data_IF_084733543420
#
_entry.id   IF_084733543420
#
_cell.length_a   1.000
_cell.length_b   1.000
_cell.length_c   1.000
_cell.angle_alpha   90.00
_cell.angle_beta   90.00
_cell.angle_gamma   90.00
#
_symmetry.space_group_name_H-M   'P 1'
#
loop_
_entity.id
_entity.type
_entity.pdbx_description
1 polymer ?
#
# COMPACT_ATOMS: atom_id res chain seq x y z
N UNK A 1 -24.33 44.96 48.61
CA UNK A 1 -23.73 45.37 47.44
C UNK A 1 -23.73 43.67 46.56
N UNK A 2 -24.71 44.22 45.35
CA UNK A 2 -25.09 43.32 44.23
C UNK A 2 -24.35 42.04 44.11
N UNK A 3 -24.55 41.01 43.60
CA UNK A 3 -26.17 40.05 43.08
C UNK A 3 -25.36 38.44 42.86
N UNK A 4 -26.48 38.00 42.48
CA UNK A 4 -26.69 36.88 41.13
C UNK A 4 -25.65 36.20 40.48
N UNK A 5 -25.60 34.78 40.45
CA UNK A 5 -26.92 34.08 39.79
C UNK A 5 -26.08 32.51 39.97
N UNK A 6 -26.86 31.93 40.13
CA UNK A 6 -26.93 30.32 40.09
C UNK A 6 -26.97 30.01 38.81
N UNK A 7 -25.94 29.22 38.13
CA UNK A 7 -26.38 27.85 37.22
C UNK A 7 -26.01 27.04 37.15
N UNK A 8 -26.50 25.64 37.54
CA UNK A 8 -26.35 24.47 37.06
C UNK A 8 -25.45 23.73 35.40
N UNK A 9 -24.16 24.04 36.36
CA UNK A 9 -23.40 23.32 34.84
C UNK A 9 -22.20 22.80 35.68
N UNK A 10 -21.87 21.91 37.00
CA UNK A 10 -20.92 21.04 37.94
C UNK A 10 -21.40 19.44 38.26
N UNK A 11 -22.25 18.58 37.22
CA UNK A 11 -21.82 17.28 37.13
C UNK A 11 -21.33 16.83 35.87
N UNK A 12 -20.80 15.31 36.25
CA UNK A 12 -20.34 14.70 34.77
C UNK A 12 -18.97 14.88 34.19
N UNK A 13 -17.95 15.01 34.68
CA UNK A 13 -17.13 13.92 34.43
C UNK A 13 -16.31 12.88 35.15
N UNK A 14 -17.35 11.61 35.37
CA UNK A 14 -16.85 10.28 35.66
C UNK A 14 -15.89 9.88 34.61
N UNK A 15 -14.52 10.03 34.89
CA UNK A 15 -14.05 8.65 34.46
C UNK A 15 -14.46 7.43 33.15
N UNK A 16 -13.41 7.94 32.01
CA UNK A 16 -13.21 6.89 30.98
C UNK A 16 -11.83 6.50 31.09
N UNK A 17 -11.54 5.59 32.02
CA UNK A 17 -10.37 4.76 31.73
C UNK A 17 -10.33 4.32 30.43
N UNK A 18 -9.61 5.15 29.72
CA UNK A 18 -9.22 5.01 28.10
C UNK A 18 -8.82 3.63 28.21
N UNK A 19 -9.56 2.37 27.87
CA UNK A 19 -9.31 1.43 26.98
C UNK A 19 -8.67 1.41 26.01
N UNK A 20 -6.92 0.82 26.31
CA UNK A 20 -6.35 0.76 25.48
C UNK A 20 -6.47 -0.26 24.69
N UNK A 21 -7.24 -0.50 24.32
CA UNK A 21 -7.41 -1.20 22.51
C UNK A 21 -6.09 -1.06 21.66
N UNK A 22 -5.25 -1.87 22.18
CA UNK A 22 -4.32 -2.59 21.52
C UNK A 22 -4.79 -2.52 19.76
N UNK A 23 -4.51 -1.39 19.39
CA UNK A 23 -5.18 -1.29 17.42
C UNK A 23 -4.30 -2.84 16.44
N UNK A 24 -3.92 -3.60 17.57
CA UNK A 24 -3.13 -4.91 16.84
C UNK A 24 -4.50 -5.80 16.08
N UNK A 25 -4.71 -5.72 14.75
CA UNK A 25 -5.16 -6.66 14.29
C UNK A 25 -5.74 -6.49 12.56
N UNK A 26 -5.45 -6.13 11.76
CA UNK A 26 -5.70 -5.47 10.66
C UNK A 26 -5.41 -5.11 9.70
N UNK A 27 -4.16 -4.12 9.94
CA UNK A 27 -3.03 -3.73 9.15
C UNK A 27 -1.56 -4.86 8.97
N UNK A 28 -1.60 -5.15 7.80
CA UNK A 28 -0.28 -6.03 7.48
C UNK A 28 0.52 -5.22 6.58
N UNK A 29 1.43 -4.78 7.03
CA UNK A 29 2.78 -3.71 5.84
C UNK A 29 3.14 -4.69 4.47
N UNK A 30 3.33 -4.08 3.54
CA UNK A 30 4.14 -5.12 2.55
C UNK A 30 5.56 -5.18 2.68
N UNK A 31 5.82 -6.25 2.24
CA UNK A 31 7.36 -6.87 2.51
C UNK A 31 8.14 -6.80 1.42
N UNK A 32 9.37 -7.03 1.46
CA UNK A 32 10.73 -6.74 0.16
C UNK A 32 11.09 -7.87 0.31
N UNK A 33 11.55 -8.41 -1.08
CA UNK A 33 12.42 -9.65 -1.28
C UNK A 33 13.51 -9.66 -0.29
N UNK A 34 14.05 -10.65 0.17
CA UNK A 34 15.41 -10.25 0.87
C UNK A 34 16.55 -9.96 -0.35
N UNK A 35 17.33 -9.18 0.51
CA UNK A 35 18.42 -8.32 -0.36
C UNK A 35 19.61 -9.63 -1.07
N UNK A 36 20.35 -9.58 -1.25
CA UNK A 36 21.37 -10.80 -1.53
C UNK A 36 22.87 -9.56 -2.35
N UNK A 37 23.33 -9.85 -1.58
CA UNK A 37 24.45 -8.97 -2.27
C UNK A 37 25.15 -9.56 -3.64
N UNK A 38 25.25 -9.15 -4.58
CA UNK A 38 25.16 -10.06 -5.88
C UNK A 38 26.55 -8.92 -6.52
N UNK A 39 28.32 -10.15 -6.26
CA UNK A 39 29.02 -9.30 -7.29
C UNK A 39 29.14 -9.03 -8.29
N UNK A 40 28.24 -9.65 -9.37
CA UNK A 40 27.54 -9.48 -10.83
C UNK A 40 26.50 -7.95 -10.77
N UNK A 41 26.04 -7.93 -9.66
CA UNK A 41 25.36 -6.54 -10.14
C UNK A 41 24.84 -6.11 -8.88
N UNK A 42 25.95 -5.02 -8.34
CA UNK A 42 26.11 -4.67 -6.97
C UNK A 42 25.23 -3.66 -7.50
N UNK A 43 25.36 -2.58 -7.70
CA UNK A 43 24.48 -1.30 -8.27
C UNK A 43 22.73 -1.69 -7.80
N UNK A 44 22.38 -2.84 -8.44
CA UNK A 44 20.67 -3.33 -8.01
C UNK A 44 20.94 -3.52 -6.67
N UNK A 45 21.38 -4.62 -6.20
CA UNK A 45 21.82 -5.09 -4.90
C UNK A 45 21.24 -3.47 -3.80
N UNK A 46 22.06 -2.56 -4.12
CA UNK A 46 22.17 -1.21 -3.37
C UNK A 46 20.98 -0.61 -3.45
N UNK A 47 20.80 -0.71 -4.50
CA UNK A 47 18.85 0.00 -4.82
C UNK A 47 17.75 -1.24 -4.20
N UNK A 48 17.96 -2.24 -4.16
CA UNK A 48 17.25 -3.14 -3.54
C UNK A 48 16.97 -3.15 -2.06
N UNK A 49 18.46 -2.64 -1.20
CA UNK A 49 18.72 -2.52 0.02
C UNK A 49 18.07 -0.87 0.72
N UNK A 50 17.84 -0.08 -0.30
CA UNK A 50 17.47 1.28 0.38
C UNK A 50 15.57 1.49 -0.19
N UNK A 51 15.21 0.35 -0.80
CA UNK A 51 13.95 -0.15 -1.63
C UNK A 51 12.89 0.65 -0.43
N UNK A 52 12.90 -0.51 0.76
CA UNK A 52 11.91 0.47 2.02
C UNK A 52 11.56 1.57 2.55
N UNK A 53 12.95 2.27 2.56
CA UNK A 53 13.16 3.40 2.93
C UNK A 53 12.55 4.18 1.60
N UNK A 54 12.57 4.01 0.81
CA UNK A 54 12.15 4.93 -0.31
C UNK A 54 10.81 5.17 -0.44
N UNK A 55 10.47 3.69 -0.62
CA UNK A 55 8.59 3.46 -1.04
C UNK A 55 7.41 3.58 0.33
N UNK A 56 8.11 2.72 1.38
CA UNK A 56 7.96 2.37 2.35
C UNK A 56 6.57 1.10 2.02
N UNK A 57 5.87 1.08 3.10
CA UNK A 57 5.05 -0.19 2.78
C UNK A 57 3.35 0.11 2.60
N UNK A 58 2.82 0.64 2.79
CA UNK A 58 1.76 1.19 2.57
C UNK A 58 0.85 1.80 1.40
N UNK A 59 0.14 1.30 0.39
CA UNK A 59 -0.67 2.13 -0.50
C UNK A 59 -1.88 2.20 -0.81
N UNK A 60 -2.16 2.83 -1.59
CA UNK A 60 -3.08 2.79 -2.33
C UNK A 60 -3.41 3.08 -3.57
N UNK A 61 -4.80 2.22 -3.89
CA UNK A 61 -4.68 2.01 -5.45
C UNK A 61 -5.44 3.11 -6.07
N UNK A 62 -4.65 3.76 -7.26
CA UNK A 62 -5.54 4.44 -8.13
C UNK A 62 -5.99 4.02 -9.67
N UNK A 63 -5.36 2.93 -10.09
CA UNK A 63 -5.41 2.06 -11.31
C UNK A 63 -4.77 0.95 -10.70
N UNK A 64 -5.69 -0.05 -12.18
CA UNK A 64 -4.97 -1.70 -12.46
C UNK A 64 -5.20 -2.01 -13.58
N UNK A 65 -4.25 -2.37 -13.90
CA UNK A 65 -4.10 -2.76 -15.88
C UNK A 65 -3.98 -4.43 -15.58
N UNK A 66 -4.86 -5.44 -16.06
CA UNK A 66 -4.06 -6.86 -16.63
C UNK A 66 -3.25 -6.51 -18.37
N UNK A 67 -2.23 -7.42 -18.38
CA UNK A 67 -1.33 -7.61 -19.21
C UNK A 67 -1.22 -8.86 -19.72
N UNK A 68 -1.31 -9.06 -21.12
CA UNK A 68 -1.49 -10.28 -21.70
C UNK A 68 0.18 -10.68 -22.83
N UNK A 69 0.79 -11.61 -22.41
CA UNK A 69 1.60 -11.68 -23.19
C UNK A 69 1.79 -13.26 -23.72
N UNK A 70 1.98 -13.49 -24.78
CA UNK A 70 2.22 -14.52 -25.32
C UNK A 70 3.57 -14.91 -25.66
N UNK A 71 3.95 -16.49 -24.83
CA UNK A 71 5.59 -16.95 -25.18
C UNK A 71 5.54 -17.41 -26.55
N UNK A 72 6.70 -16.90 -27.44
CA UNK A 72 6.32 -16.87 -28.88
C UNK A 72 7.16 -18.09 -29.32
N UNK A 73 8.01 -18.98 -28.24
CA UNK A 73 8.47 -20.02 -28.72
C UNK A 73 7.35 -21.12 -27.81
N UNK A 74 7.39 -21.24 -26.83
CA UNK A 74 6.02 -22.03 -26.01
C UNK A 74 4.50 -21.90 -26.74
N UNK A 75 4.26 -20.91 -27.03
CA UNK A 75 2.45 -20.13 -27.32
C UNK A 75 2.03 -20.23 -25.90
N UNK A 76 2.45 -20.24 -24.60
CA UNK A 76 2.28 -20.02 -23.79
C UNK A 76 1.89 -18.66 -22.93
N UNK A 77 0.24 -18.27 -22.71
CA UNK A 77 -0.22 -17.33 -22.34
C UNK A 77 -0.23 -16.86 -21.36
N UNK A 78 1.52 -15.69 -20.67
CA UNK A 78 1.28 -15.19 -19.54
C UNK A 78 0.31 -14.05 -19.23
N UNK A 79 -0.24 -13.95 -17.97
CA UNK A 79 -0.67 -12.85 -17.62
C UNK A 79 -0.57 -11.82 -16.61
N UNK A 80 -0.29 -10.71 -16.04
CA UNK A 80 0.11 -10.06 -15.08
C UNK A 80 -0.95 -8.93 -14.90
N UNK A 81 -0.71 -8.31 -13.51
CA UNK A 81 -1.32 -7.52 -13.26
C UNK A 81 -0.42 -6.20 -12.51
N UNK A 82 -0.68 -5.09 -13.41
CA UNK A 82 -0.07 -3.68 -12.77
C UNK A 82 -0.79 -2.75 -12.24
N UNK A 83 -0.29 -2.43 -10.84
CA UNK A 83 -0.99 -1.53 -9.88
C UNK A 83 -0.31 -0.78 -10.27
N UNK A 84 -0.79 0.65 -10.26
CA UNK A 84 -0.91 1.91 -10.21
C UNK A 84 -1.39 2.36 -8.58
N UNK A 85 -0.11 2.53 -8.29
CA UNK A 85 -0.49 3.34 -6.54
C UNK A 85 -0.19 4.95 -6.27
N UNK A 86 -0.73 4.88 -5.02
CA UNK A 86 -0.01 6.28 -4.54
C UNK A 86 0.44 5.79 -2.81
N UNK A 87 1.95 6.05 -3.12
CA UNK A 87 2.40 6.16 -1.76
C UNK A 87 1.95 6.84 -0.35
N UNK A 88 1.55 6.02 0.58
CA UNK A 88 0.84 7.07 2.33
C UNK A 88 1.77 6.16 2.86
N UNK A 89 2.20 5.34 3.02
CA UNK A 89 3.93 5.40 3.62
C UNK A 89 4.52 6.80 3.92
N UNK A 90 4.21 7.20 5.28
CA UNK A 90 4.38 8.67 5.69
C UNK A 90 5.77 9.24 6.15
N UNK A 91 6.81 7.96 6.40
CA UNK A 91 8.03 8.22 6.38
C UNK A 91 8.59 7.37 5.71
N UNK A 92 8.15 7.30 3.86
CA UNK A 92 8.72 7.08 2.39
C UNK A 92 9.40 8.19 2.23
N UNK A 93 10.01 8.00 1.34
CA UNK A 93 10.90 9.26 0.84
C UNK A 93 9.96 9.90 -0.31
N UNK A 94 9.42 8.78 -1.11
CA UNK A 94 8.38 8.67 -2.12
C UNK A 94 7.37 9.48 -1.61
N UNK A 95 7.00 9.80 -0.48
CA UNK A 95 5.55 10.01 -0.11
C UNK A 95 4.61 10.60 -1.00
N UNK A 96 3.41 9.83 -1.55
CA UNK A 96 2.36 10.71 -2.06
C UNK A 96 2.68 10.53 -3.66
N UNK A 97 3.69 9.99 -3.64
CA UNK A 97 4.40 9.71 -5.81
C UNK A 97 3.19 8.86 -5.49
N UNK A 98 3.03 8.51 -7.36
CA UNK A 98 2.63 7.46 -8.13
C UNK A 98 3.50 6.29 -8.11
N UNK A 99 3.33 5.37 -7.71
CA UNK A 99 4.51 3.95 -8.43
C UNK A 99 3.42 3.12 -9.29
N UNK A 100 4.12 2.07 -9.81
CA UNK A 100 3.95 0.57 -11.08
C UNK A 100 4.22 -0.24 -9.98
N UNK A 101 3.63 -1.42 -9.77
CA UNK A 101 3.79 -2.77 -9.09
C UNK A 101 3.07 -3.49 -9.76
N UNK A 102 3.99 -4.33 -10.20
CA UNK A 102 3.57 -5.45 -11.32
C UNK A 102 3.48 -6.70 -10.57
N UNK A 103 2.47 -7.88 -10.61
CA UNK A 103 2.16 -8.92 -10.10
C UNK A 103 1.92 -9.82 -11.05
N UNK A 104 3.06 -10.57 -11.40
CA UNK A 104 3.55 -11.89 -12.60
C UNK A 104 1.99 -13.00 -12.41
N UNK A 105 1.36 -13.55 -13.42
CA UNK A 105 0.59 -15.11 -13.05
C UNK A 105 -0.35 -14.99 -12.08
N UNK A 106 -0.81 -13.37 -11.96
CA UNK A 106 -1.89 -13.03 -11.48
C UNK A 106 -2.92 -12.34 -11.95
N UNK A 107 -4.11 -12.53 -11.91
CA UNK A 107 -5.29 -11.41 -12.09
C UNK A 107 -5.17 -10.66 -11.26
N UNK A 108 -5.70 -9.07 -11.36
CA UNK A 108 -6.69 -8.01 -10.36
C UNK A 108 -7.08 -8.47 -9.25
N UNK A 109 -6.72 -7.96 -7.95
CA UNK A 109 -7.69 -8.23 -6.82
C UNK A 109 -8.86 -7.92 -6.75
N UNK A 110 -8.72 -6.61 -7.50
CA UNK A 110 -9.71 -5.73 -7.69
C UNK A 110 -10.53 -6.17 -9.06
N UNK A 111 -11.51 -5.56 -9.54
CA UNK A 111 -12.37 -5.62 -10.69
C UNK A 111 -12.60 -3.85 -10.68
N UNK A 112 -12.52 -3.73 -12.45
CA UNK A 112 -12.85 -2.14 -12.79
C UNK A 112 -13.85 -1.52 -12.40
N UNK A 113 -15.19 -1.97 -12.52
CA UNK A 113 -16.44 -1.64 -11.62
C UNK A 113 -16.04 -1.05 -10.37
N UNK A 114 -15.17 -2.05 -9.48
CA UNK A 114 -15.10 -1.34 -8.00
C UNK A 114 -14.25 -0.20 -8.28
N UNK A 115 -12.72 -0.41 -8.76
CA UNK A 115 -12.42 0.85 -8.57
C UNK A 115 -12.97 2.07 -9.78
N UNK A 116 -13.92 1.85 -10.37
CA UNK A 116 -14.95 3.32 -10.53
C UNK A 116 -15.46 3.84 -10.04
N UNK A 117 -15.89 3.03 -8.92
CA UNK A 117 -16.96 3.66 -8.01
C UNK A 117 -16.06 3.99 -6.58
N UNK A 118 -15.00 3.58 -6.68
CA UNK A 118 -14.01 4.28 -5.37
C UNK A 118 -13.51 5.79 -6.46
N UNK A 119 -13.17 6.18 -7.81
CA UNK A 119 -12.77 7.11 -8.21
C UNK A 119 -13.88 7.91 -8.47
N UNK A 120 -15.12 7.63 -8.66
CA UNK A 120 -16.58 8.36 -8.11
C UNK A 120 -17.21 8.78 -6.64
N UNK A 121 -16.25 8.75 -5.52
CA UNK A 121 -16.20 8.76 -4.20
C UNK A 121 -17.75 8.03 -3.90
N UNK A 122 -17.96 6.75 -4.37
CA UNK A 122 -19.00 6.09 -4.64
C UNK A 122 -18.59 5.07 -3.67
N UNK A 123 -17.31 4.57 -3.39
CA UNK A 123 -16.84 3.67 -2.39
C UNK A 123 -15.65 4.00 -1.84
N UNK A 124 -15.32 3.18 -0.64
CA UNK A 124 -14.17 3.97 0.20
C UNK A 124 -12.50 3.05 -0.89
N UNK A 125 -11.71 4.24 -0.49
CA UNK A 125 -10.37 4.20 -0.71
C UNK A 125 -10.33 2.62 -0.58
N UNK A 126 -9.45 2.41 -1.72
CA UNK A 126 -8.81 0.94 -1.51
C UNK A 126 -7.50 0.60 -1.14
N UNK A 127 -7.26 0.11 0.11
CA UNK A 127 -5.23 -0.37 0.78
C UNK A 127 -4.97 -1.27 0.15
N UNK A 128 -4.15 -1.86 -0.55
CA UNK A 128 -3.53 -3.04 -0.71
C UNK A 128 -1.92 -3.26 -0.53
N UNK A 129 -1.65 -4.14 0.04
CA UNK A 129 -0.24 -4.63 0.39
C UNK A 129 0.16 -5.54 -0.56
N UNK A 130 1.73 -5.89 -0.74
CA UNK A 130 2.56 -6.46 -1.34
C UNK A 130 3.26 -7.52 -0.22
N UNK A 131 3.50 -8.55 -1.68
CA UNK A 131 4.53 -9.59 -1.07
C UNK A 131 5.83 -9.21 -1.66
N UNK A 132 7.04 -10.00 -0.78
CA UNK A 132 8.42 -9.80 -1.32
C UNK A 132 8.45 -8.67 -2.92
N UNK A 133 8.27 -7.32 -2.27
CA UNK A 133 8.62 -6.32 -3.45
C UNK A 133 10.08 -6.29 -3.75
N UNK A 134 10.22 -5.92 -5.45
CA UNK A 134 11.90 -6.44 -5.20
C UNK A 134 11.98 -5.51 -6.71
N UNK A 135 12.90 -4.56 -6.65
CA UNK A 135 13.37 -3.39 -8.18
C UNK A 135 14.13 -4.86 -9.18
N UNK A 136 13.69 -4.66 -10.42
CA UNK A 136 13.64 -5.37 -11.11
C UNK A 136 14.36 -4.18 -12.67
N UNK A 137 16.04 -4.31 -13.23
CA UNK A 137 16.27 -4.13 -13.64
C UNK A 137 16.77 -4.81 -15.26
N UNK A 138 16.20 -4.80 -16.03
CA UNK A 138 16.30 -5.66 -17.33
C UNK A 138 16.44 -5.17 -18.64
N UNK A 139 17.37 -5.73 -19.84
CA UNK A 139 17.56 -5.01 -20.79
C UNK A 139 15.72 -4.32 -21.35
N UNK A 140 15.77 -2.84 -21.52
CA UNK A 140 14.60 -2.24 -21.90
C UNK A 140 13.74 -1.95 -21.12
N UNK A 141 13.95 -2.09 -19.57
CA UNK A 141 12.63 -1.45 -19.06
C UNK A 141 13.24 -1.30 -17.44
N UNK A 142 12.58 -0.80 -16.63
CA UNK A 142 12.69 -0.59 -14.95
C UNK A 142 11.24 -0.54 -14.54
N UNK A 143 11.16 -2.05 -13.71
CA UNK A 143 10.02 -1.86 -12.69
C UNK A 143 9.71 -2.49 -11.35
N UNK A 144 8.72 -2.35 -10.28
CA UNK A 144 8.63 -3.19 -9.29
C UNK A 144 8.35 -4.33 -9.43
N UNK A 145 8.56 -5.46 -9.33
CA UNK A 145 7.52 -7.01 -8.72
C UNK A 145 6.95 -6.99 -7.53
N UNK A 146 5.92 -7.79 -7.23
CA UNK A 146 5.90 -8.49 -6.06
C UNK A 146 5.41 -9.77 -6.46
N UNK A 147 5.47 -10.74 -5.33
CA UNK A 147 5.13 -11.93 -5.66
C UNK A 147 3.47 -12.09 -5.67
N UNK A 148 2.72 -11.39 -5.15
CA UNK A 148 1.75 -11.29 -4.52
C UNK A 148 0.59 -9.32 -4.39
N UNK A 149 -0.06 -9.46 -4.70
CA UNK A 149 -1.40 -8.34 -4.12
C UNK A 149 -2.43 -8.55 -3.52
N UNK A 150 -2.76 -8.09 -2.16
CA UNK A 150 -3.56 -8.33 -1.24
C UNK A 150 -4.26 -6.81 -0.91
N UNK A 151 -5.58 -7.25 -0.79
CA UNK A 151 -6.80 -6.34 0.07
C UNK A 151 -6.66 -5.87 1.47
N UNK A 152 -5.85 -4.96 2.12
CA UNK A 152 -6.46 -4.47 3.38
C UNK A 152 -7.74 -3.90 3.56
N UNK A 153 -8.60 -4.37 4.33
CA UNK A 153 -9.60 -3.93 5.19
C UNK A 153 -9.30 -3.13 6.39
N UNK A 154 -9.05 -1.86 5.88
CA UNK A 154 -8.60 -0.32 6.83
C UNK A 154 -8.69 0.52 5.97
N UNK A 155 -8.67 1.62 6.61
CA UNK A 155 -9.16 3.20 6.28
C UNK A 155 -7.74 3.65 6.17
N UNK A 156 -7.63 4.70 5.11
CA UNK A 156 -6.37 5.43 5.04
C UNK A 156 -5.42 5.89 6.17
N UNK A 157 -6.55 6.43 7.02
CA UNK A 157 -6.14 6.84 8.03
C UNK A 157 -5.41 5.87 9.03
N UNK A 158 -5.85 4.84 9.21
CA UNK A 158 -5.19 3.52 10.21
C UNK A 158 -3.76 3.30 9.30
N UNK A 159 -3.92 2.91 7.59
CA UNK A 159 -2.42 2.75 6.58
C UNK A 159 -1.70 3.47 7.45
N UNK A 160 -2.29 4.81 7.12
CA UNK A 160 -0.94 6.16 7.20
C UNK A 160 -0.28 6.08 8.97
N UNK A 161 -1.09 5.87 9.90
CA UNK A 161 -0.82 5.72 11.27
C UNK A 161 0.02 4.55 11.77
N UNK A 162 0.62 3.40 11.00
CA UNK A 162 1.06 2.11 11.38
C UNK A 162 2.44 2.15 10.84
N UNK A 163 3.26 3.10 10.17
CA UNK A 163 4.70 3.80 10.14
C UNK A 163 5.52 4.71 11.09
#
# INVERSE_FOLDING_TARGET
MVENLNSKFKKANAQVKGSSLSSEGNFKPSTFAPVHESKTAPVQSQLDKVLPMIIGSSYLLMAVEQQESTDPKTGEVQIASVYTLRVISRKARAFRDLIQIKVKNAKPVINEEELDKVLLQQAKPIILRFEDIAHYAYMGGETLNASKAERLNVSVQEAMNHE
#
